data_IF_112083370380
#
_entry.id   IF_112083370380
#
_cell.length_a   1.000
_cell.length_b   1.000
_cell.length_c   1.000
_cell.angle_alpha   90.00
_cell.angle_beta   90.00
_cell.angle_gamma   90.00
#
_symmetry.space_group_name_H-M   'P 1'
#
loop_
_entity.id
_entity.type
_entity.pdbx_description
1 polymer ?
#
# COMPACT_ATOMS: atom_id res chain seq x y z
N UNK A 1 1.65 3.19 15.73
CA UNK A 1 2.66 3.03 15.08
C UNK A 1 3.15 4.46 14.59
N UNK A 2 4.29 5.15 14.65
CA UNK A 2 4.74 6.07 14.27
C UNK A 2 4.99 6.27 12.99
N UNK A 3 4.96 7.22 12.44
CA UNK A 3 5.21 7.26 10.89
C UNK A 3 6.67 6.89 10.61
N UNK A 4 7.63 7.57 11.47
CA UNK A 4 9.16 6.85 11.07
C UNK A 4 8.75 5.26 10.43
N UNK A 5 8.48 4.99 11.70
CA UNK A 5 8.18 3.29 11.40
C UNK A 5 7.26 2.79 10.48
N UNK A 6 6.44 3.68 9.78
CA UNK A 6 5.34 3.27 8.55
C UNK A 6 6.27 3.62 7.45
N UNK A 7 7.09 4.77 7.42
CA UNK A 7 8.16 5.22 6.55
C UNK A 7 9.28 3.90 6.46
N UNK A 8 10.26 3.57 7.35
CA UNK A 8 10.67 2.49 7.24
C UNK A 8 10.88 1.23 6.76
N UNK A 9 9.44 0.89 7.24
CA UNK A 9 8.93 -0.72 6.53
C UNK A 9 8.23 -0.91 5.33
N UNK A 10 7.48 0.37 4.99
CA UNK A 10 7.26 0.69 3.31
C UNK A 10 8.60 0.49 2.57
N UNK A 11 9.78 1.47 2.80
CA UNK A 11 11.06 1.79 2.20
C UNK A 11 11.61 0.26 2.13
N UNK A 12 11.71 -0.65 2.93
CA UNK A 12 12.24 -1.72 3.31
C UNK A 12 11.43 -2.88 2.30
N UNK A 13 10.30 -2.81 2.30
CA UNK A 13 9.32 -3.53 1.21
C UNK A 13 9.63 -2.79 -0.31
N UNK A 14 9.64 -1.72 -0.64
CA UNK A 14 10.00 -0.99 -1.95
C UNK A 14 11.46 -1.54 -2.39
N UNK A 15 12.29 -0.86 -1.52
CA UNK A 15 13.96 -1.85 -1.55
C UNK A 15 13.78 -3.60 -2.20
N UNK A 16 13.29 -4.55 -1.62
CA UNK A 16 13.19 -6.00 -1.57
C UNK A 16 12.15 -5.93 -3.08
N UNK A 17 10.97 -4.80 -3.34
CA UNK A 17 10.35 -5.32 -4.70
C UNK A 17 11.35 -4.69 -6.24
N UNK A 18 12.69 -3.97 -5.73
CA UNK A 18 12.90 -3.69 -7.21
C UNK A 18 14.61 -3.64 -6.87
N UNK A 19 15.06 -4.74 -7.87
CA UNK A 19 16.80 -5.01 -7.76
C UNK A 19 17.43 -3.73 -8.41
N UNK A 20 16.74 -3.11 -9.18
CA UNK A 20 17.42 -1.91 -9.37
C UNK A 20 17.55 -0.68 -8.23
N UNK A 21 16.56 -0.30 -7.00
CA UNK A 21 16.85 0.06 -5.77
C UNK A 21 17.05 -0.51 -4.71
N UNK A 22 17.44 -1.49 -4.53
CA UNK A 22 17.65 -2.64 -3.55
C UNK A 22 18.89 -2.28 -2.54
N UNK A 23 19.94 -1.26 -2.83
CA UNK A 23 20.63 -1.26 -1.70
C UNK A 23 20.79 0.27 -1.73
N UNK A 24 21.25 0.68 -0.51
CA UNK A 24 21.43 2.37 -0.36
C UNK A 24 22.52 3.15 -1.25
N UNK A 25 23.29 2.77 -1.72
CA UNK A 25 23.84 3.22 -2.82
C UNK A 25 23.21 3.97 -4.16
N UNK A 26 22.88 2.75 -4.52
CA UNK A 26 21.55 2.65 -5.83
C UNK A 26 20.77 3.33 -5.56
N UNK A 27 19.84 3.44 -4.26
CA UNK A 27 19.13 4.45 -3.89
C UNK A 27 19.57 5.91 -3.73
N UNK A 28 20.64 6.45 -3.02
CA UNK A 28 21.18 7.44 -3.27
C UNK A 28 21.63 8.04 -4.62
N UNK A 29 21.99 6.92 -5.71
CA UNK A 29 22.14 7.36 -6.93
C UNK A 29 20.92 7.83 -7.55
N UNK A 30 19.91 7.59 -7.56
CA UNK A 30 18.31 7.82 -7.63
C UNK A 30 17.69 9.06 -7.27
N UNK A 31 17.63 9.01 -6.10
CA UNK A 31 17.27 10.23 -5.15
C UNK A 31 17.94 11.08 -5.47
N UNK A 32 18.99 11.15 -4.99
CA UNK A 32 20.09 12.44 -4.46
C UNK A 32 20.18 12.79 -2.85
N UNK A 33 19.15 11.42 -2.22
CA UNK A 33 19.09 11.39 -0.90
C UNK A 33 20.92 11.13 -0.38
N UNK A 34 21.37 11.60 1.01
CA UNK A 34 22.69 11.12 1.08
C UNK A 34 22.54 9.44 2.05
N UNK A 35 23.57 8.66 1.80
CA UNK A 35 23.63 7.02 2.45
C UNK A 35 23.32 6.78 3.69
N UNK A 36 23.93 8.35 4.44
CA UNK A 36 23.25 8.14 6.05
C UNK A 36 22.72 8.81 6.68
N UNK A 37 21.33 9.91 4.95
CA UNK A 37 19.90 9.74 6.07
C UNK A 37 19.43 9.14 5.85
N UNK A 38 19.44 7.99 4.24
CA UNK A 38 19.04 6.55 4.28
C UNK A 38 19.02 5.74 4.93
N UNK A 39 20.00 5.67 5.30
CA UNK A 39 20.22 4.06 6.69
C UNK A 39 19.50 5.09 7.81
N UNK A 40 19.59 5.74 8.64
CA UNK A 40 19.05 6.79 9.36
C UNK A 40 17.49 6.42 9.30
N UNK A 41 16.48 6.99 8.12
CA UNK A 41 15.57 6.30 7.85
C UNK A 41 15.07 5.22 7.46
N UNK A 42 16.05 4.13 7.43
CA UNK A 42 16.12 2.64 6.93
C UNK A 42 15.71 2.08 8.99
N UNK A 43 16.35 2.44 9.55
CA UNK A 43 16.62 2.40 10.96
C UNK A 43 15.09 3.29 11.92
N UNK A 44 14.82 3.85 11.39
CA UNK A 44 13.43 4.73 11.77
C UNK A 44 13.75 5.41 12.57
N UNK A 45 15.01 6.49 13.14
CA UNK A 45 15.77 6.68 13.69
C UNK A 45 15.86 8.04 13.96
N UNK A 46 15.27 8.88 12.60
CA UNK A 46 14.95 10.50 12.25
C UNK A 46 13.30 10.57 12.03
N UNK A 47 12.83 11.94 12.53
CA UNK A 47 11.52 12.26 11.62
C UNK A 47 12.05 12.54 10.00
N UNK A 48 11.82 12.31 8.90
CA UNK A 48 12.08 12.35 7.96
C UNK A 48 11.39 14.33 7.19
N UNK A 49 12.33 14.91 6.75
CA UNK A 49 11.47 16.23 5.72
C UNK A 49 10.73 15.92 5.02
N UNK A 50 9.58 16.36 4.80
CA UNK A 50 8.54 16.44 3.10
C UNK A 50 9.31 16.26 2.04
N UNK A 51 10.84 17.65 2.22
CA UNK A 51 11.31 17.67 0.69
C UNK A 51 12.23 16.05 0.28
N UNK A 52 12.73 15.38 1.41
CA UNK A 52 13.38 14.51 1.52
C UNK A 52 12.11 13.09 0.75
N UNK A 53 11.31 13.45 1.85
CA UNK A 53 10.33 11.93 1.37
C UNK A 53 9.62 12.66 -0.13
N UNK A 54 9.41 12.96 -0.61
CA UNK A 54 8.96 13.60 -2.14
C UNK A 54 10.57 13.32 -3.05
N UNK A 55 12.02 13.00 -2.94
CA UNK A 55 12.80 12.51 -3.59
C UNK A 55 13.00 11.11 -3.52
N UNK A 56 12.40 11.01 -2.40
CA UNK A 56 12.19 9.15 -2.10
C UNK A 56 11.38 8.74 -3.23
N UNK A 57 9.80 9.06 -2.89
CA UNK A 57 8.85 9.03 -3.48
C UNK A 57 8.88 8.96 -5.30
N UNK A 58 9.83 10.28 -5.52
CA UNK A 58 10.16 10.54 -6.88
C UNK A 58 10.81 9.27 -7.88
N UNK A 59 11.76 8.92 -6.71
CA UNK A 59 12.91 7.74 -7.00
C UNK A 59 11.93 6.06 -7.42
N UNK A 60 11.11 6.13 -6.62
CA UNK A 60 10.39 4.94 -6.48
C UNK A 60 8.91 5.19 -7.40
N UNK A 61 8.98 6.17 -8.36
CA UNK A 61 7.77 6.80 -8.93
C UNK A 61 6.70 6.53 -8.38
N UNK A 62 6.24 7.27 -7.28
CA UNK A 62 4.79 7.04 -5.94
C UNK A 62 4.70 7.94 -5.82
N UNK A 63 3.52 8.60 -5.36
CA UNK A 63 3.50 9.89 -4.57
C UNK A 63 3.59 10.15 -3.00
N UNK A 64 3.96 10.93 -2.47
CA UNK A 64 5.26 11.30 -1.27
C UNK A 64 4.11 10.33 -0.03
N UNK A 65 2.80 10.39 0.16
CA UNK A 65 2.06 10.09 1.01
C UNK A 65 1.69 8.60 0.76
N UNK A 66 2.04 7.57 -0.20
CA UNK A 66 2.01 6.36 -0.22
C UNK A 66 3.17 5.89 0.91
N UNK A 67 4.09 6.52 0.70
CA UNK A 67 5.57 5.70 1.75
C UNK A 67 4.71 5.76 2.69
N UNK A 68 4.13 6.88 3.48
CA UNK A 68 3.72 7.28 4.97
C UNK A 68 2.03 6.13 5.33
N UNK A 69 1.50 5.35 3.74
CA UNK A 69 0.86 4.81 4.02
C UNK A 69 0.46 3.68 4.74
N UNK A 70 -0.40 3.07 5.71
CA UNK A 70 -0.02 1.72 6.47
C UNK A 70 0.02 0.77 5.46
N UNK A 71 0.30 -0.51 5.95
CA UNK A 71 0.31 -1.58 4.90
C UNK A 71 -0.56 -2.39 5.27
N UNK A 72 -1.54 -2.68 3.80
CA UNK A 72 -3.09 -3.01 3.95
C UNK A 72 -4.13 -2.79 3.96
N UNK A 73 -3.93 -0.99 4.22
CA UNK A 73 -4.46 0.05 3.59
C UNK A 73 -4.47 0.03 2.33
N UNK A 74 -5.55 -0.23 1.27
CA UNK A 74 -5.35 0.31 -0.08
C UNK A 74 -6.15 1.85 0.10
N UNK A 75 -5.55 2.93 -0.96
CA UNK A 75 -6.43 3.75 -1.14
C UNK A 75 -7.56 3.61 -1.58
N UNK A 76 -8.66 4.69 -1.31
CA UNK A 76 -9.82 4.76 -1.83
C UNK A 76 -9.88 4.12 -3.11
N UNK A 77 -11.10 3.11 -3.28
CA UNK A 77 -10.68 2.67 -4.91
C UNK A 77 -11.56 4.28 -5.76
N UNK A 78 -11.45 4.25 -6.93
CA UNK A 78 -12.11 5.07 -7.91
C UNK A 78 -13.72 5.43 -8.15
N UNK A 79 -14.14 4.26 -7.25
CA UNK A 79 -16.07 4.13 -7.28
C UNK A 79 -15.62 5.28 -5.81
N UNK A 80 -15.24 4.95 -4.92
CA UNK A 80 -14.90 5.89 -3.43
C UNK A 80 -15.05 7.29 -3.84
N UNK A 81 -14.18 7.50 -4.55
CA UNK A 81 -13.83 8.53 -4.58
C UNK A 81 -14.69 9.59 -5.68
N UNK A 82 -15.27 8.69 -6.76
CA UNK A 82 -16.47 9.32 -7.06
C UNK A 82 -17.38 9.55 -6.34
N UNK A 83 -18.06 8.14 -5.49
CA UNK A 83 -19.34 8.25 -4.50
C UNK A 83 -18.87 9.83 -3.70
N UNK A 84 -17.72 9.92 -3.19
CA UNK A 84 -17.18 11.03 -2.30
C UNK A 84 -17.57 12.40 -3.06
N UNK A 85 -17.30 12.35 -4.25
CA UNK A 85 -16.98 13.86 -5.21
C UNK A 85 -18.89 13.93 -5.25
N UNK A 86 -19.62 12.89 -5.56
CA UNK A 86 -21.27 13.00 -5.46
C UNK A 86 -21.68 13.65 -3.76
N UNK A 87 -21.51 13.06 -3.40
CA UNK A 87 -21.85 13.28 -1.69
C UNK A 87 -21.56 14.88 -1.62
N UNK A 88 -20.37 15.35 -2.17
CA UNK A 88 -19.84 16.80 -1.69
C UNK A 88 -20.58 17.43 -2.46
N UNK A 89 -21.09 17.16 -3.36
CA UNK A 89 -21.94 18.33 -4.01
C UNK A 89 -23.56 18.10 -3.54
N UNK A 90 -24.02 17.12 -2.96
CA UNK A 90 -25.23 16.79 -2.67
C UNK A 90 -25.18 17.10 -1.34
N UNK A 91 -24.44 17.68 -0.67
CA UNK A 91 -24.53 17.96 1.14
C UNK A 91 -24.60 19.42 0.91
N UNK A 92 -25.56 19.42 2.14
CA UNK A 92 -25.97 21.02 2.30
C UNK A 92 -25.32 21.87 3.34
N UNK A 93 -24.68 20.44 4.32
CA UNK A 93 -24.24 20.72 6.36
C UNK A 93 -22.96 19.72 5.53
N UNK A 94 -21.64 20.47 6.70
CA UNK A 94 -20.36 19.58 6.69
C UNK A 94 -20.55 18.35 7.61
N UNK A 95 -21.19 18.24 8.37
CA UNK A 95 -21.54 16.73 9.11
C UNK A 95 -22.09 15.87 8.43
N UNK A 96 -23.19 16.08 7.22
CA UNK A 96 -23.96 15.05 6.47
C UNK A 96 -22.55 14.88 5.51
N UNK A 97 -22.15 15.74 4.87
CA UNK A 97 -20.80 15.63 4.40
C UNK A 97 -19.86 14.26 4.75
N UNK A 98 -19.29 14.75 6.27
CA UNK A 98 -18.81 13.31 6.84
C UNK A 98 -19.20 12.25 7.21
N UNK A 99 -20.21 12.66 7.75
CA UNK A 99 -20.86 11.03 7.87
C UNK A 99 -21.46 10.08 6.30
N UNK A 100 -21.52 11.03 5.12
CA UNK A 100 -21.77 10.39 4.08
C UNK A 100 -20.56 9.68 3.28
N UNK A 101 -19.13 10.50 3.21
CA UNK A 101 -17.72 10.14 3.15
C UNK A 101 -17.27 8.81 4.14
N UNK A 102 -17.84 9.23 5.43
CA UNK A 102 -17.29 7.68 6.36
C UNK A 102 -18.18 6.51 5.98
N UNK A 103 -19.72 6.70 5.98
CA UNK A 103 -20.34 5.65 5.29
C UNK A 103 -19.32 4.90 3.65
N UNK A 104 -19.30 5.44 2.81
CA UNK A 104 -18.61 5.30 1.41
C UNK A 104 -17.51 4.41 1.91
N UNK A 105 -16.72 4.84 2.70
CA UNK A 105 -15.15 4.49 3.02
C UNK A 105 -15.68 3.07 3.64
N UNK A 106 -16.54 2.85 4.98
CA UNK A 106 -16.71 1.70 5.55
C UNK A 106 -17.39 0.69 4.52
N UNK A 107 -17.88 0.90 3.85
CA UNK A 107 -18.57 -0.06 2.60
C UNK A 107 -17.87 -0.62 1.67
N UNK A 108 -16.86 0.32 1.34
CA UNK A 108 -15.81 0.13 0.36
C UNK A 108 -14.82 -0.97 1.16
N UNK A 109 -14.07 -0.21 2.15
CA UNK A 109 -13.26 -1.46 2.66
C UNK A 109 -13.66 -2.72 3.44
N UNK A 110 -15.32 -2.69 3.73
CA UNK A 110 -16.03 -4.19 3.86
C UNK A 110 -16.04 -5.08 2.67
N UNK A 111 -16.57 -4.16 0.99
CA UNK A 111 -16.24 -4.87 0.08
C UNK A 111 -15.03 -5.89 0.07
N UNK A 112 -14.08 -4.59 0.23
CA UNK A 112 -12.50 -5.00 -0.57
C UNK A 112 -11.70 -6.78 0.81
N UNK A 113 -12.52 -6.26 2.65
CA UNK A 113 -12.36 -7.42 3.47
C UNK A 113 -12.85 -8.40 3.05
N UNK A 114 -14.48 -8.25 2.20
CA UNK A 114 -15.08 -9.49 1.82
C UNK A 114 -14.43 -9.92 0.90
N UNK A 115 -13.88 -9.39 -0.13
CA UNK A 115 -12.91 -10.46 -1.55
C UNK A 115 -11.95 -10.94 -0.93
N UNK A 116 -11.00 -10.36 0.22
CA UNK A 116 -10.17 -11.13 0.22
C UNK A 116 -9.89 -12.22 1.09
N UNK A 117 -11.62 -12.49 1.72
CA UNK A 117 -12.04 -13.56 2.52
C UNK A 117 -12.80 -14.80 2.16
N UNK A 118 -12.59 -14.70 0.63
CA UNK A 118 -12.93 -16.14 -0.13
C UNK A 118 -12.29 -16.77 -0.42
N UNK A 119 -12.62 -17.94 0.30
CA UNK A 119 -11.70 -19.36 0.05
C UNK A 119 -11.34 -19.16 -0.87
N UNK A 120 -9.55 -19.67 -1.42
CA UNK A 120 -9.27 -20.47 -2.81
C UNK A 120 -9.67 -21.52 -2.16
N UNK A 121 -10.35 -21.76 -3.63
CA UNK A 121 -11.40 -23.31 -3.47
C UNK A 121 -10.26 -24.47 -3.62
N UNK A 122 -9.87 -25.59 -3.00
CA UNK A 122 -8.94 -26.79 -2.94
C UNK A 122 -8.65 -27.07 -4.33
N UNK A 123 -7.52 -27.01 -4.36
CA UNK A 123 -7.00 -27.69 -5.57
C UNK A 123 -7.84 -29.01 -5.57
N UNK A 124 -8.19 -29.53 -6.78
CA UNK A 124 -8.73 -30.85 -6.94
C UNK A 124 -7.87 -31.87 -6.77
N UNK A 125 -7.52 -32.22 -5.85
CA UNK A 125 -6.99 -34.17 -6.47
C UNK A 125 -7.13 -34.56 -7.83
N UNK A 126 -6.80 -34.84 -8.68
CA UNK A 126 -6.31 -36.03 -9.66
C UNK A 126 -5.47 -36.91 -9.42
N UNK A 127 -5.55 -37.52 -8.39
CA UNK A 127 -5.11 -38.86 -8.49
C UNK A 127 -5.93 -39.44 -9.62
N UNK A 128 -4.98 -40.07 -10.59
CA UNK A 128 -5.69 -41.34 -11.84
C UNK A 128 -4.71 -42.36 -11.01
N UNK A 129 -6.04 -43.46 -9.77
CA UNK A 129 -5.74 -44.80 -10.10
C UNK A 129 -6.11 -45.26 -11.35
N UNK A 130 -5.07 -45.65 -12.05
CA UNK A 130 -5.90 -46.61 -12.62
C UNK A 130 -5.06 -48.07 -12.85
N UNK A 131 -5.99 -48.52 -11.89
CA UNK A 131 -5.66 -50.07 -11.84
C UNK A 131 -6.68 -51.13 -12.56
N UNK A 132 -5.75 -51.79 -13.38
CA UNK A 132 -6.40 -53.42 -14.01
C UNK A 132 -5.96 -54.16 -15.11
N UNK A 133 -4.30 -54.95 -14.59
CA UNK A 133 -5.26 -56.21 -13.68
C UNK A 133 -4.64 -57.20 -15.79
N UNK A 134 -3.80 -58.49 -15.23
CA UNK A 134 -3.38 -59.54 -16.76
C UNK A 134 -2.30 -59.29 -17.40
N UNK A 135 -1.15 -59.49 -16.58
CA UNK A 135 -0.92 -60.89 -17.46
C UNK A 135 0.64 -61.22 -16.25
#
# INVERSE_FOLDING_TARGET
MRPRDILSANLRTLMAARPDLNTLPKLTARSGVSNGTLDRIRRAAVSTRVDELEKLAHAFGIEPCELLRPAGRSGPSPLAMQLAAHLDRSAKDPATHMAAYAAALAVIDAMGSKRARAPSAPAARSAQAKAKSHA
#
